data_IF_238304737681
#
_entry.id   IF_238304737681
#
_cell.length_a   1.000
_cell.length_b   1.000
_cell.length_c   1.000
_cell.angle_alpha   90.00
_cell.angle_beta   90.00
_cell.angle_gamma   90.00
#
_symmetry.space_group_name_H-M   'P 1'
#
loop_
_entity.id
_entity.type
_entity.pdbx_description
1 polymer ?
#
# COMPACT_ATOMS: atom_id res chain seq x y z
N UNK A 1 13.93 -7.76 -13.44
CA UNK A 1 14.06 -8.29 -11.72
C UNK A 1 14.64 -7.08 -10.72
N UNK A 2 14.10 -6.26 -10.15
CA UNK A 2 15.00 -5.60 -9.23
C UNK A 2 15.50 -6.71 -7.65
N UNK A 3 16.15 -6.29 -7.17
CA UNK A 3 16.78 -7.07 -6.34
C UNK A 3 16.58 -7.25 -4.67
N UNK A 4 15.03 -6.53 -4.49
CA UNK A 4 14.03 -6.02 -3.33
C UNK A 4 12.84 -6.73 -3.71
N UNK A 5 12.45 -6.86 -4.28
CA UNK A 5 10.90 -6.98 -5.03
C UNK A 5 10.13 -8.02 -3.45
N UNK A 6 11.54 -8.90 -3.62
CA UNK A 6 10.56 -10.06 -2.57
C UNK A 6 10.75 -9.67 -0.79
N UNK A 7 11.07 -8.32 -0.32
CA UNK A 7 10.77 -8.17 0.83
C UNK A 7 9.70 -6.54 0.83
N UNK A 8 8.60 -6.31 0.00
CA UNK A 8 8.10 -5.21 -0.19
C UNK A 8 6.75 -6.54 0.70
N UNK A 9 6.12 -5.74 1.37
CA UNK A 9 4.33 -6.50 1.56
C UNK A 9 3.61 -5.23 1.84
N UNK A 10 2.29 -5.82 1.87
CA UNK A 10 1.26 -4.58 2.41
C UNK A 10 0.46 -5.23 3.61
N UNK A 11 0.73 -3.60 4.53
CA UNK A 11 0.42 -3.68 5.45
C UNK A 11 -1.22 -3.48 5.87
N UNK A 12 -2.63 -3.70 6.39
CA UNK A 12 -3.09 -3.58 6.76
C UNK A 12 -3.61 -2.43 7.71
N UNK A 13 -3.88 -0.93 7.24
CA UNK A 13 -3.81 0.22 8.26
C UNK A 13 -4.46 0.86 8.14
N UNK A 14 -5.37 1.70 9.30
CA UNK A 14 -6.41 2.88 9.18
C UNK A 14 -5.57 4.08 8.46
N UNK A 15 -6.60 4.62 7.50
CA UNK A 15 -6.26 5.86 7.26
C UNK A 15 -6.60 7.05 8.45
N UNK A 16 -5.58 8.21 9.24
CA UNK A 16 -5.59 9.22 9.74
C UNK A 16 -5.65 10.10 9.09
N UNK A 17 -5.51 10.42 7.81
CA UNK A 17 -6.22 11.09 6.92
C UNK A 17 -6.22 10.70 5.59
N UNK A 18 -7.20 11.44 4.53
CA UNK A 18 -7.72 11.09 3.62
C UNK A 18 -6.23 11.16 2.33
N UNK A 19 -6.02 9.52 1.76
CA UNK A 19 -5.29 9.20 0.94
C UNK A 19 -5.43 9.00 -0.26
N UNK A 20 -5.02 8.74 -1.84
CA UNK A 20 -5.44 8.54 -2.94
C UNK A 20 -5.09 7.11 -2.81
N UNK A 21 -5.54 6.15 -3.26
CA UNK A 21 -5.38 4.93 -4.16
C UNK A 21 -3.77 5.13 -5.02
N UNK A 22 -3.05 4.22 -4.87
CA UNK A 22 -1.90 4.40 -6.16
C UNK A 22 -2.48 3.87 -7.23
N UNK A 23 -3.06 2.75 -7.37
CA UNK A 23 -3.68 1.74 -8.31
C UNK A 23 -5.10 2.20 -8.88
N UNK A 24 -6.08 2.28 -7.95
CA UNK A 24 -7.33 3.09 -8.83
C UNK A 24 -7.67 4.46 -8.92
N UNK A 25 -6.47 5.45 -8.30
CA UNK A 25 -6.68 7.03 -7.86
C UNK A 25 -8.19 7.40 -6.82
N UNK A 26 -8.79 6.22 -6.55
CA UNK A 26 -10.06 6.32 -5.39
C UNK A 26 -9.45 7.10 -3.81
N UNK A 27 -10.24 8.27 -3.43
CA UNK A 27 -10.24 8.71 -2.30
C UNK A 27 -10.30 7.28 -1.12
N UNK A 28 -9.50 7.60 -0.46
CA UNK A 28 -9.38 6.79 0.87
C UNK A 28 -10.18 7.68 1.85
N UNK A 29 -10.68 7.84 2.42
CA UNK A 29 -11.17 8.62 3.58
C UNK A 29 -10.46 8.58 4.56
N UNK A 30 -10.32 9.36 5.82
CA UNK A 30 -9.90 9.18 7.60
C UNK A 30 -10.59 8.21 8.06
N UNK A 31 -10.48 7.53 8.33
CA UNK A 31 -11.22 6.66 8.94
C UNK A 31 -11.23 5.09 8.24
N UNK A 32 -10.85 4.89 7.03
CA UNK A 32 -11.18 3.88 6.06
C UNK A 32 -9.72 2.95 6.38
N UNK A 33 -10.09 1.95 5.94
CA UNK A 33 -8.50 0.93 5.95
C UNK A 33 -8.29 0.93 4.62
N UNK A 34 -6.95 0.93 4.60
CA UNK A 34 -5.88 0.73 3.42
C UNK A 34 -4.27 0.27 3.42
N UNK A 35 -4.22 -0.21 2.60
CA UNK A 35 -2.87 -1.04 2.59
C UNK A 35 -1.53 -0.26 2.03
N UNK A 36 -1.03 0.66 2.94
CA UNK A 36 0.36 0.96 2.38
C UNK A 36 1.38 -0.45 2.02
N UNK A 37 2.49 -0.13 0.82
CA UNK A 37 3.72 -1.00 0.59
C UNK A 37 4.66 -0.35 1.82
N UNK A 38 5.23 -1.58 2.57
CA UNK A 38 6.11 -1.56 3.73
C UNK A 38 7.21 -2.26 2.88
N UNK A 39 8.52 -2.22 3.69
CA UNK A 39 9.47 -3.42 3.42
C UNK A 39 10.81 -3.19 4.92
N UNK A 40 10.94 -4.48 4.75
CA UNK A 40 11.52 -5.31 5.89
C UNK A 40 12.50 -4.13 6.45
N UNK A 41 13.19 -3.60 5.55
CA UNK A 41 14.74 -3.35 6.02
C UNK A 41 14.96 -1.90 5.48
N UNK A 42 14.34 -0.88 5.10
CA UNK A 42 14.99 0.71 4.75
C UNK A 42 14.08 1.49 5.05
N UNK A 43 14.73 2.42 6.75
CA UNK A 43 14.30 3.28 7.18
C UNK A 43 14.00 4.82 5.98
N UNK A 44 15.09 4.56 4.58
CA UNK A 44 14.51 5.79 3.88
C UNK A 44 13.59 5.53 2.57
N UNK A 45 12.51 4.70 2.30
CA UNK A 45 11.29 4.49 2.23
C UNK A 45 10.06 5.87 2.11
N UNK A 46 10.19 6.29 2.89
CA UNK A 46 9.30 6.54 3.41
C UNK A 46 8.23 7.45 2.55
N UNK A 47 8.98 8.04 1.92
CA UNK A 47 8.28 9.40 0.63
C UNK A 47 7.29 8.61 -0.26
N UNK A 48 7.68 7.36 -0.93
CA UNK A 48 7.18 6.95 -2.10
C UNK A 48 6.14 5.68 -2.12
N UNK A 49 5.54 5.65 -0.84
CA UNK A 49 5.02 4.27 -0.58
C UNK A 49 4.11 4.29 -1.14
N UNK A 50 3.47 3.13 -1.90
CA UNK A 50 2.35 2.70 -2.80
C UNK A 50 1.03 2.77 -1.64
N UNK A 51 0.09 3.20 -1.92
CA UNK A 51 -1.33 2.95 -1.03
C UNK A 51 -2.27 2.34 -2.05
N UNK A 52 -2.80 1.29 -1.34
CA UNK A 52 -3.26 0.37 -2.41
C UNK A 52 -5.13 0.60 -0.72
N UNK A 53 -6.38 0.91 -1.71
CA UNK A 53 -7.57 0.40 -1.16
C UNK A 53 -8.04 -0.82 -1.37
N UNK A 54 -8.70 -1.28 -0.08
CA UNK A 54 -8.74 -2.99 0.05
C UNK A 54 -9.03 -3.83 -1.20
N UNK A 55 -10.10 -2.98 -1.91
CA UNK A 55 -9.97 -3.62 -2.91
C UNK A 55 -8.86 -3.91 -3.99
N UNK A 56 -8.02 -3.34 -4.42
CA UNK A 56 -7.17 -3.20 -5.25
C UNK A 56 -5.59 -4.03 -4.28
N UNK A 57 -5.73 -4.10 -3.05
CA UNK A 57 -4.72 -4.97 -2.57
C UNK A 57 -5.66 -6.65 -2.53
N UNK A 58 -7.13 -6.81 -2.59
CA UNK A 58 -7.52 -8.05 -3.00
C UNK A 58 -7.37 -8.66 -4.31
N UNK A 59 -7.40 -7.55 -5.43
CA UNK A 59 -7.21 -8.32 -7.03
C UNK A 59 -5.72 -8.64 -6.99
N UNK A 60 -4.63 -8.01 -5.82
CA UNK A 60 -2.91 -8.15 -6.32
C UNK A 60 -2.96 -9.45 -5.38
N UNK A 61 -3.66 -9.89 -4.37
CA UNK A 61 -3.52 -11.10 -3.72
C UNK A 61 -4.04 -12.00 -4.49
N UNK A 62 -5.04 -11.87 -5.15
CA UNK A 62 -5.77 -13.16 -6.34
C UNK A 62 -4.97 -13.28 -7.29
N UNK A 63 -4.33 -12.51 -7.86
CA UNK A 63 -3.17 -12.61 -9.17
C UNK A 63 -1.82 -12.99 -9.10
N UNK A 64 -1.59 -13.51 -7.42
CA UNK A 64 -0.64 -13.77 -6.82
C UNK A 64 -0.38 -15.37 -6.74
#
# INVERSE_FOLDING_TARGET
MRKYDNLKFFKETKARANHICSNCSKQINAGDIYYPEEMKDKFLHSLHRKKLCKNCYQDIEKSK
#
